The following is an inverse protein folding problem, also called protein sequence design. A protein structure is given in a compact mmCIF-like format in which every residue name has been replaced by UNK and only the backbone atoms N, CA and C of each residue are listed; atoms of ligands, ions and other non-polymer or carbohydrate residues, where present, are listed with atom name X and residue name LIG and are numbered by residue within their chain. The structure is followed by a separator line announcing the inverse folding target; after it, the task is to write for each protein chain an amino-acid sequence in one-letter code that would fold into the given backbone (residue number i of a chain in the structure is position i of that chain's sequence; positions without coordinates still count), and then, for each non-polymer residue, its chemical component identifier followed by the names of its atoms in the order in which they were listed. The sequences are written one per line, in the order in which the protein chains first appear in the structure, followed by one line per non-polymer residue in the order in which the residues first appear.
data_IF_722876039189
#
_entry.id   IF_722876039189
#
_cell.length_a   1.000
_cell.length_b   1.000
_cell.length_c   1.000
_cell.angle_alpha   90.00
_cell.angle_beta   90.00
_cell.angle_gamma   90.00
#
_symmetry.space_group_name_H-M   'P 1'
#
loop_
_entity.id
_entity.type
_entity.pdbx_description
1 polymer ?
#
# COMPACT_ATOMS: atom_id res chain seq x y z
N UNK A 1 10.05 -29.81 20.51
CA UNK A 1 10.85 -29.53 19.61
C UNK A 1 9.97 -28.23 19.26
N UNK A 2 10.17 -26.45 20.07
CA UNK A 2 9.35 -25.72 20.20
C UNK A 2 10.84 -24.77 19.81
N UNK A 3 10.77 -24.34 18.47
CA UNK A 3 11.65 -23.58 17.99
C UNK A 3 10.99 -21.92 18.48
N UNK A 4 12.10 -21.15 19.20
CA UNK A 4 12.07 -20.30 19.99
C UNK A 4 11.99 -19.02 18.53
N UNK A 5 10.87 -18.29 18.19
CA UNK A 5 10.92 -17.04 18.04
C UNK A 5 11.71 -15.89 18.20
N UNK A 6 13.03 -16.10 17.55
CA UNK A 6 14.35 -15.14 17.62
C UNK A 6 13.07 -13.73 17.08
N UNK A 7 12.73 -12.96 18.54
CA UNK A 7 12.50 -11.73 18.13
C UNK A 7 13.93 -10.71 18.01
N UNK A 8 14.02 -10.93 16.38
CA UNK A 8 14.97 -10.04 15.62
C UNK A 8 14.95 -8.26 16.28
N UNK A 9 16.01 -7.70 17.17
CA UNK A 9 15.38 -6.78 17.94
C UNK A 9 15.86 -5.56 17.08
N UNK A 10 17.37 -5.97 16.01
CA UNK A 10 17.20 -5.29 14.64
C UNK A 10 16.48 -4.56 13.65
N UNK A 11 15.49 -5.50 13.37
CA UNK A 11 14.68 -5.24 12.65
C UNK A 11 13.71 -4.37 13.28
N UNK A 12 13.32 -4.12 14.44
CA UNK A 12 11.76 -3.19 15.23
C UNK A 12 12.87 -1.86 15.02
N UNK A 13 14.24 -0.93 15.13
CA UNK A 13 15.00 -0.30 14.52
C UNK A 13 14.44 0.45 13.36
N UNK A 14 14.63 -0.58 12.48
CA UNK A 14 14.75 -0.05 10.67
C UNK A 14 13.29 0.54 10.62
N UNK A 15 12.03 -0.40 11.40
CA UNK A 15 10.41 0.82 11.15
C UNK A 15 10.90 1.60 11.33
N UNK A 16 11.10 2.02 12.54
CA UNK A 16 11.24 3.54 13.61
C UNK A 16 11.73 4.25 12.49
N UNK A 17 12.59 4.12 12.12
CA UNK A 17 13.47 4.79 11.02
C UNK A 17 12.87 5.18 9.81
N UNK A 18 12.78 4.14 9.13
CA UNK A 18 11.79 4.39 7.86
C UNK A 18 10.51 5.46 7.81
N UNK A 19 9.65 5.17 9.27
CA UNK A 19 8.68 6.03 9.92
C UNK A 19 8.95 7.26 9.39
N UNK A 20 9.92 7.55 10.65
CA UNK A 20 10.36 9.19 10.74
C UNK A 20 10.36 9.56 9.82
N UNK A 21 11.62 8.98 8.79
CA UNK A 21 11.98 9.85 7.45
C UNK A 21 10.78 9.92 6.90
N UNK A 22 9.70 9.12 6.52
CA UNK A 22 8.48 9.48 6.02
C UNK A 22 7.89 10.27 6.40
N UNK A 23 7.16 10.66 7.42
CA UNK A 23 7.08 11.86 8.14
C UNK A 23 7.66 13.04 7.88
N UNK A 24 8.76 13.11 8.34
CA UNK A 24 9.49 14.25 7.93
C UNK A 24 9.17 14.86 6.68
N UNK A 25 9.64 13.54 5.64
CA UNK A 25 9.34 14.00 3.77
C UNK A 25 7.75 14.68 3.79
N UNK A 26 7.32 13.51 4.33
CA UNK A 26 5.40 14.18 3.99
C UNK A 26 5.40 15.37 4.34
N UNK A 27 5.97 15.93 6.00
CA UNK A 27 5.82 17.33 6.31
C UNK A 27 6.53 18.04 5.45
N UNK A 28 7.51 18.12 4.72
CA UNK A 28 8.03 18.73 4.05
C UNK A 28 7.27 19.57 2.55
N UNK A 29 6.86 17.94 2.27
CA UNK A 29 5.52 18.53 0.95
C UNK A 29 4.71 19.12 1.20
N UNK A 30 5.28 20.88 0.86
CA UNK A 30 4.30 21.97 1.07
C UNK A 30 3.77 22.46 -0.39
N UNK A 31 4.40 21.66 -1.65
CA UNK A 31 3.54 22.63 -3.23
C UNK A 31 2.61 21.75 -3.56
N UNK A 32 1.22 21.76 -3.39
CA UNK A 32 -0.08 20.92 -4.38
C UNK A 32 0.55 20.01 -5.22
N UNK A 33 1.07 20.49 -6.19
CA UNK A 33 1.45 19.61 -7.05
C UNK A 33 2.61 18.39 -7.40
N UNK A 34 3.10 18.77 -5.92
CA UNK A 34 4.36 17.75 -5.49
C UNK A 34 4.02 16.75 -4.47
N UNK A 35 3.02 17.06 -3.87
CA UNK A 35 2.21 16.16 -2.59
C UNK A 35 1.68 14.97 -3.03
N UNK A 36 1.60 14.39 -4.09
CA UNK A 36 0.61 12.99 -4.97
C UNK A 36 2.34 12.17 -4.98
N UNK A 37 3.34 13.16 -5.74
CA UNK A 37 4.31 12.52 -6.46
C UNK A 37 5.61 11.92 -5.31
N UNK A 38 5.31 13.13 -4.06
CA UNK A 38 6.28 12.60 -2.77
C UNK A 38 5.76 11.42 -1.89
N UNK A 39 4.37 11.63 -1.63
CA UNK A 39 3.72 10.49 -0.96
C UNK A 39 3.92 9.11 -1.79
N UNK A 40 3.93 8.84 -3.20
CA UNK A 40 4.25 7.97 -4.01
C UNK A 40 5.88 7.48 -3.95
N UNK A 41 7.12 8.35 -4.36
CA UNK A 41 8.23 8.46 -3.40
C UNK A 41 8.36 7.02 -2.40
N UNK A 42 7.43 8.22 -1.10
CA UNK A 42 7.90 7.44 -0.12
C UNK A 42 7.09 5.98 0.49
N UNK A 43 5.87 5.68 -0.53
CA UNK A 43 5.67 4.56 -0.62
C UNK A 43 6.44 3.57 -1.37
N UNK A 44 7.17 3.94 -2.34
CA UNK A 44 8.16 3.35 -3.14
C UNK A 44 9.74 2.88 -2.26
N UNK A 45 9.97 4.23 -1.53
CA UNK A 45 11.35 3.69 -0.88
C UNK A 45 11.25 2.81 0.29
N UNK A 46 10.20 2.63 1.27
CA UNK A 46 9.68 1.98 1.96
C UNK A 46 9.06 0.85 1.65
N UNK A 47 8.17 0.37 0.98
CA UNK A 47 7.80 -0.98 0.83
C UNK A 47 8.18 -1.68 -0.24
N UNK A 48 8.75 -0.86 -1.17
CA UNK A 48 9.38 -1.45 -2.89
C UNK A 48 8.10 -2.31 -3.84
N UNK A 49 6.75 -1.71 -3.96
CA UNK A 49 5.84 -2.37 -3.97
C UNK A 49 6.15 -2.47 -6.41
N UNK A 50 5.71 -3.60 -6.70
CA UNK A 50 5.20 -3.65 -7.72
C UNK A 50 4.55 -2.60 -8.30
N UNK A 51 3.40 -2.61 -7.70
CA UNK A 51 2.05 -1.77 -8.05
C UNK A 51 1.68 -0.69 -6.59
N UNK A 52 1.68 0.38 -7.11
CA UNK A 52 0.61 1.20 -5.86
C UNK A 52 -0.14 2.56 -6.34
N UNK A 53 -1.28 2.85 -5.62
CA UNK A 53 -2.23 3.51 -5.96
C UNK A 53 -2.10 4.86 -4.78
N UNK A 54 -2.67 6.00 -5.48
CA UNK A 54 -3.91 6.57 -4.74
C UNK A 54 -4.86 6.62 -5.32
N UNK A 55 -5.87 6.75 -4.31
CA UNK A 55 -7.26 6.53 -4.69
C UNK A 55 -7.85 7.82 -3.89
N UNK A 56 -8.90 8.59 -4.43
CA UNK A 56 -9.79 9.25 -4.21
C UNK A 56 -11.12 9.04 -4.08
N UNK A 57 -11.72 9.06 -3.09
CA UNK A 57 -13.20 8.57 -2.79
C UNK A 57 -14.39 10.26 -3.20
N UNK A 58 -14.79 9.61 -4.47
CA UNK A 58 -16.22 10.85 -4.66
C UNK A 58 -17.08 10.42 -3.58
N UNK A 59 -17.63 10.92 -2.74
CA UNK A 59 -18.06 10.90 -1.59
C UNK A 59 -20.10 11.18 -2.09
N UNK A 60 -20.05 11.73 -3.25
CA UNK A 60 -20.92 12.15 -4.19
C UNK A 60 -21.68 10.84 -4.68
N UNK A 61 -20.65 10.21 -5.79
CA UNK A 61 -21.10 9.28 -6.45
C UNK A 61 -20.84 8.09 -5.55
N UNK A 62 -20.20 7.82 -4.63
CA UNK A 62 -19.60 6.61 -3.90
C UNK A 62 -18.98 5.88 -4.64
N UNK A 63 -17.86 6.73 -5.98
CA UNK A 63 -16.83 5.95 -6.61
C UNK A 63 -15.13 6.34 -6.21
N UNK A 64 -14.59 5.20 -6.43
CA UNK A 64 -13.40 5.25 -6.35
C UNK A 64 -12.39 5.69 -7.19
N UNK A 65 -11.42 6.97 -7.45
CA UNK A 65 -11.26 7.32 -8.71
C UNK A 65 -9.49 7.53 -8.50
N UNK A 66 -8.58 6.63 -9.29
CA UNK A 66 -6.87 7.33 -9.10
C UNK A 66 -6.60 7.91 -9.27
N UNK A 67 -6.14 8.90 -8.51
CA UNK A 67 -5.48 10.11 -8.37
C UNK A 67 -3.93 9.72 -9.25
N UNK A 68 -3.35 9.07 -8.92
CA UNK A 68 -1.59 8.87 -8.99
C UNK A 68 -1.74 7.18 -9.10
N UNK A 69 -1.09 6.21 -10.04
CA UNK A 69 -0.79 5.06 -10.40
C UNK A 69 0.52 4.70 -10.45
N UNK A 70 1.31 3.94 -9.93
CA UNK A 70 2.67 3.51 -10.71
C UNK A 70 2.67 2.09 -10.42
N UNK A 71 2.73 1.69 -11.65
CA UNK A 71 2.45 -0.15 -11.75
C UNK A 71 4.21 -0.50 -12.25
N UNK A 72 5.06 -0.05 -12.86
CA UNK A 72 6.36 0.11 -12.99
C UNK A 72 6.12 -0.40 -14.42
N UNK A 73 6.70 -1.64 -15.28
CA UNK A 73 6.38 -2.11 -15.80
C UNK A 73 5.72 -3.45 -16.20
N UNK A 74 4.85 -3.49 -15.53
CA UNK A 74 3.58 -4.51 -15.22
C UNK A 74 2.50 -3.97 -15.83
N UNK A 75 2.72 -5.12 -17.19
CA UNK A 75 1.36 -4.19 -19.07
C UNK A 75 -0.03 -5.02 -17.78
N UNK A 76 -0.01 -4.91 -16.88
CA UNK A 76 -1.31 -5.54 -16.51
C UNK A 76 -2.30 -4.68 -16.14
N UNK A 77 -3.36 -4.48 -16.27
CA UNK A 77 -4.51 -3.35 -15.54
C UNK A 77 -4.96 -3.68 -14.74
N UNK A 78 -4.21 -2.78 -13.74
CA UNK A 78 -4.76 -2.78 -12.52
C UNK A 78 -6.14 -2.66 -11.85
N UNK A 79 -6.46 -3.58 -10.92
CA UNK A 79 -7.69 -4.53 -10.64
C UNK A 79 -8.31 -3.97 -9.03
N UNK A 80 -8.29 -2.66 -8.88
CA UNK A 80 -7.86 -2.77 -7.06
C UNK A 80 -9.66 -2.78 -6.77
N UNK A 81 -9.75 -3.87 -5.65
CA UNK A 81 -11.13 -4.42 -5.46
C UNK A 81 -11.82 -3.14 -4.52
N UNK A 82 -12.62 -2.16 -5.27
CA UNK A 82 -13.66 -1.34 -4.46
C UNK A 82 -13.81 -1.87 -3.13
N UNK A 83 -14.61 -2.79 -2.78
CA UNK A 83 -15.56 -3.76 -1.61
C UNK A 83 -14.12 -3.53 -0.32
N UNK A 84 -12.71 -3.84 -1.06
CA UNK A 84 -11.71 -3.87 0.18
C UNK A 84 -11.20 -2.60 0.64
N UNK A 85 -11.71 -1.44 -0.39
CA UNK A 85 -10.78 -0.31 -0.03
C UNK A 85 -12.16 0.46 0.69
N UNK A 86 -13.01 0.38 0.45
CA UNK A 86 -14.56 0.58 1.51
C UNK A 86 -14.83 -0.54 2.67
N UNK A 87 -13.89 -1.43 2.66
CA UNK A 87 -14.01 -2.16 4.40
C UNK A 87 -12.72 -1.21 5.14
N UNK A 88 -11.77 -0.92 4.02
CA UNK A 88 -10.88 -0.62 5.06
C UNK A 88 -11.38 1.14 5.39
N UNK A 89 -12.13 2.18 4.60
CA UNK A 89 -12.28 3.14 5.05
C UNK A 89 -13.57 2.71 6.33
N UNK A 90 -14.05 1.92 6.17
CA UNK A 90 -15.37 1.89 7.04
C UNK A 90 -14.73 1.61 8.41
N UNK A 91 -13.73 0.44 8.50
CA UNK A 91 -13.19 -0.53 9.67
C UNK A 91 -11.58 0.83 10.30
N UNK A 92 -11.55 2.00 9.44
CA UNK A 92 -10.42 2.92 9.91
C UNK A 92 -9.72 2.49 9.89
N UNK A 93 -9.30 1.27 9.33
CA UNK A 93 -7.98 0.45 9.43
C UNK A 93 -7.13 0.05 7.83
N UNK A 94 -5.46 -0.21 7.98
CA UNK A 94 -5.18 -0.66 6.85
C UNK A 94 -5.36 -1.94 6.95
N UNK A 95 -5.52 -2.91 5.94
CA UNK A 95 -5.98 -3.99 5.46
C UNK A 95 -4.79 -4.90 4.62
N UNK A 96 -4.71 -5.97 5.28
CA UNK A 96 -3.37 -6.89 4.33
C UNK A 96 -4.14 -8.18 3.94
N UNK A 97 -4.12 -8.01 2.53
CA UNK A 97 -5.00 -9.23 1.39
C UNK A 97 -3.61 -9.92 1.17
N UNK A 98 -4.21 -11.14 0.99
CA UNK A 98 -3.09 -12.17 0.14
C UNK A 98 -3.89 -12.96 -0.77
N UNK A 99 -3.84 -13.03 -1.68
CA UNK A 99 -4.26 -13.82 -2.97
C UNK A 99 -3.16 -14.58 -3.54
N UNK A 100 -4.24 -15.74 -4.46
CA UNK A 100 -2.96 -17.00 -5.35
C UNK A 100 -3.54 -16.86 -6.05
N UNK A 101 -3.10 -16.18 -7.18
CA UNK A 101 -3.24 -16.59 -8.64
C UNK A 101 -2.75 -17.74 -9.14
N UNK A 102 -3.86 -18.98 -9.81
CA UNK A 102 -3.26 -19.88 -10.76
C UNK A 102 -1.95 -19.38 -11.49
N UNK A 103 -0.92 -20.06 -11.33
CA UNK A 103 0.10 -19.95 -12.39
C UNK A 103 -0.26 -20.01 -13.82
N UNK A 104 -0.01 -18.99 -14.84
CA UNK A 104 -0.69 -19.09 -16.20
C UNK A 104 1.10 -19.95 -17.03
N UNK A 105 0.85 -21.36 -16.82
CA UNK A 105 1.64 -22.43 -17.33
C UNK A 105 1.03 -22.94 -18.75
N UNK A 106 1.52 -22.65 -19.76
CA UNK A 106 1.22 -23.65 -21.18
C UNK A 106 1.89 -25.11 -20.93
N UNK A 107 1.35 -26.11 -21.63
CA UNK A 107 1.96 -27.61 -21.01
C UNK A 107 3.65 -27.58 -21.24
N UNK A 108 4.46 -27.06 -21.79
CA UNK A 108 5.63 -26.93 -21.88
C UNK A 108 7.03 -26.48 -21.30
N UNK A 109 6.68 -25.60 -19.97
CA UNK A 109 7.49 -25.10 -19.13
C UNK A 109 6.83 -25.76 -17.23
N UNK A 110 7.71 -27.02 -17.83
CA UNK A 110 7.59 -28.02 -15.84
C UNK A 110 7.85 -27.30 -14.76
N UNK A 111 8.22 -26.16 -14.59
CA UNK A 111 9.17 -25.25 -13.75
C UNK A 111 8.85 -23.70 -13.41
N UNK A 112 7.53 -23.65 -14.15
CA UNK A 112 7.18 -22.09 -13.78
C UNK A 112 5.81 -22.23 -12.25
N UNK A 113 5.44 -23.51 -12.70
CA UNK A 113 4.31 -24.12 -11.76
C UNK A 113 4.24 -23.57 -10.05
N UNK A 114 5.07 -22.88 -9.67
CA UNK A 114 4.85 -22.02 -8.58
C UNK A 114 3.53 -21.24 -8.80
N UNK A 115 2.60 -21.35 -7.88
CA UNK A 115 1.46 -20.15 -7.34
C UNK A 115 1.61 -18.81 -7.27
N UNK A 116 1.94 -17.90 -8.02
CA UNK A 116 1.92 -16.63 -7.31
C UNK A 116 1.25 -16.10 -6.55
N UNK A 117 2.06 -15.55 -5.06
CA UNK A 117 1.13 -15.17 -3.96
C UNK A 117 1.35 -13.92 -4.04
N UNK A 118 0.52 -12.91 -4.31
CA UNK A 118 0.19 -11.75 -4.36
C UNK A 118 -0.16 -11.24 -3.11
N UNK A 119 0.20 -10.52 -2.19
CA UNK A 119 0.09 -9.25 -1.57
C UNK A 119 -0.29 -8.28 -1.44
N UNK A 120 -1.77 -7.38 -0.97
CA UNK A 120 -1.66 -6.26 -0.95
C UNK A 120 -1.44 -5.77 0.43
N UNK A 121 -1.55 -4.17 0.23
CA UNK A 121 -1.91 -3.17 1.55
C UNK A 121 -2.90 -2.13 0.91
N UNK A 122 -4.12 -2.05 2.02
CA UNK A 122 -4.78 -1.10 1.84
C UNK A 122 -4.85 -0.13 3.06
N UNK A 123 -4.10 1.42 3.17
CA UNK A 123 -4.72 2.01 3.73
C UNK A 123 -5.87 3.13 3.81
N UNK A 124 -6.47 3.76 4.60
CA UNK A 124 -7.65 4.68 4.08
C UNK A 124 -7.01 5.77 4.68
N UNK A 125 -7.28 7.06 4.07
CA UNK A 125 -6.80 8.30 4.18
C UNK A 125 -8.13 9.15 4.94
N UNK A 126 -7.71 8.92 5.98
CA UNK A 126 -9.00 9.79 6.82
C UNK A 126 -8.34 11.16 7.08
N UNK A 127 -9.36 12.19 7.20
CA UNK A 127 -8.95 13.75 7.70
C UNK A 127 -10.18 13.68 8.72
N UNK A 128 -10.24 13.92 10.34
CA UNK A 128 -11.44 14.35 10.75
C UNK A 128 -12.41 13.22 10.94
N UNK A 129 -12.20 11.97 10.58
CA UNK A 129 -13.09 10.73 10.22
C UNK A 129 -13.85 11.10 8.94
N UNK A 130 -13.51 12.17 8.39
CA UNK A 130 -14.36 11.90 7.23
C UNK A 130 -13.30 11.20 5.79
N UNK A 131 -13.63 10.29 5.03
CA UNK A 131 -12.67 9.44 4.41
C UNK A 131 -12.33 10.45 2.53
N UNK A 132 -11.00 10.28 2.67
CA UNK A 132 -10.52 10.99 1.30
C UNK A 132 -10.76 9.97 0.40
N UNK A 133 -10.00 8.83 0.56
CA UNK A 133 -9.69 7.64 -0.27
C UNK A 133 -8.80 6.51 0.23
N UNK A 134 -8.04 6.49 -0.27
CA UNK A 134 -7.32 5.27 0.08
C UNK A 134 -5.72 5.04 -0.57
N UNK A 135 -4.44 4.72 0.46
CA UNK A 135 -3.68 4.46 -0.57
C UNK A 135 -3.69 2.48 -1.04
N UNK A 136 -3.26 2.33 -1.94
CA UNK A 136 -2.96 0.84 -2.26
C UNK A 136 -1.25 0.50 -2.62
N UNK A 137 -0.88 -0.54 -2.31
CA UNK A 137 0.48 -1.06 -2.33
C UNK A 137 0.01 -2.77 -2.53
N UNK A 138 0.80 -2.89 -3.52
CA UNK A 138 0.76 -4.56 -3.91
C UNK A 138 2.18 -4.96 -3.98
N UNK A 139 2.42 -6.37 -4.06
CA UNK A 139 3.53 -6.88 -4.48
C UNK A 139 2.91 -8.30 -4.74
N UNK A 140 3.72 -8.71 -5.86
CA UNK A 140 3.59 -9.78 -6.26
C UNK A 140 4.37 -11.09 -6.17
N UNK A 141 5.50 -11.14 -5.55
CA UNK A 141 6.89 -12.23 -5.54
C UNK A 141 6.54 -12.56 -4.53
N UNK A 142 6.87 -13.43 -3.69
CA UNK A 142 6.99 -14.36 -2.72
C UNK A 142 7.81 -13.46 -1.66
N UNK A 143 9.33 -12.95 -2.24
CA UNK A 143 9.99 -12.17 -1.53
C UNK A 143 9.20 -11.16 -0.87
N UNK A 144 8.49 -10.67 -1.46
CA UNK A 144 7.34 -9.16 -1.22
C UNK A 144 5.96 -9.35 -0.60
N UNK A 145 6.29 -10.33 0.30
CA UNK A 145 4.98 -10.83 1.17
C UNK A 145 4.61 -9.66 2.20
N UNK A 146 4.08 -8.88 1.99
CA UNK A 146 3.69 -7.70 3.31
C UNK A 146 2.86 -8.34 4.56
N UNK A 147 3.74 -7.77 5.54
CA UNK A 147 2.91 -8.49 6.47
C UNK A 147 2.46 -7.48 8.24
N UNK A 148 1.80 -7.52 9.36
CA UNK A 148 1.12 -6.83 10.01
C UNK A 148 2.53 -5.00 10.15
N UNK A 149 3.47 -5.94 9.97
CA UNK A 149 4.35 -4.43 10.15
C UNK A 149 4.48 -3.72 9.18
N UNK A 150 4.17 -3.87 8.08
CA UNK A 150 4.11 -3.57 6.87
C UNK A 150 2.58 -2.63 6.75
N UNK A 151 1.58 -3.37 7.15
CA UNK A 151 0.54 -2.53 7.31
C UNK A 151 0.79 -1.61 8.62
N UNK A 152 1.01 -1.75 9.56
CA UNK A 152 1.33 -0.64 11.27
C UNK A 152 1.73 0.81 9.92
N UNK A 153 3.19 0.17 9.22
CA UNK A 153 3.88 1.30 8.56
C UNK A 153 3.00 2.29 7.67
N UNK A 154 2.01 1.39 7.05
CA UNK A 154 1.37 1.67 5.60
C UNK A 154 0.30 2.97 6.09
N UNK A 155 -0.12 1.95 7.31
CA UNK A 155 -1.67 3.21 8.49
C UNK A 155 -0.77 4.32 8.69
N UNK A 156 0.37 4.13 9.24
CA UNK A 156 0.71 5.80 10.06
C UNK A 156 1.85 6.51 8.82
N UNK A 157 1.86 6.37 8.12
CA UNK A 157 2.16 6.92 6.74
C UNK A 157 0.45 7.65 6.16
N UNK A 158 -0.15 6.78 6.12
CA UNK A 158 -1.49 7.52 5.61
C UNK A 158 -1.94 8.39 6.28
N UNK A 159 -2.17 8.45 7.91
CA UNK A 159 -2.33 8.57 8.95
C UNK A 159 -1.80 10.20 8.50
N UNK A 160 -0.75 10.09 8.44
CA UNK A 160 0.41 11.87 7.54
C UNK A 160 -0.16 12.31 6.78
N UNK A 161 -0.27 11.43 5.63
CA UNK A 161 -0.34 11.85 4.84
C UNK A 161 -1.54 12.53 3.96
N UNK A 162 -2.72 12.15 4.98
CA UNK A 162 -4.04 12.81 4.28
C UNK A 162 -4.41 13.80 4.92
N UNK A 163 -3.74 14.98 5.82
CA UNK A 163 -3.96 16.21 6.02
C UNK A 163 -3.44 16.73 4.56
N UNK A 164 -2.31 16.56 4.25
CA UNK A 164 -1.57 17.02 3.16
C UNK A 164 -2.22 16.74 1.64
N UNK A 165 -2.74 15.82 1.63
CA UNK A 165 -3.96 14.78 0.53
C UNK A 165 -5.02 16.42 0.56
N UNK A 166 -5.79 16.30 1.82
CA UNK A 166 -6.94 16.79 2.05
C UNK A 166 -7.43 18.10 1.17
N UNK A 167 -6.02 18.24 0.80
CA UNK A 167 -6.07 19.84 0.45
C UNK A 167 -5.78 19.68 -1.41
N UNK A 168 -6.08 18.55 -1.86
CA UNK A 168 -5.72 18.58 -3.28
C UNK A 168 -6.56 17.35 -3.56
N UNK A 169 -6.81 16.72 -2.99
CA UNK A 169 -8.04 15.64 -3.53
C UNK A 169 -9.41 16.18 -3.27
#
# INVERSE_FOLDING_TARGET
NHRETIFNEEMCGDHVKSLLWAVEKIHAATQPNRILPEIMDIVFDVFRPEIAAILALDQRTDTLVPRLVNAGNYDKEIVISRPIVMQSIQDAMCLLITHTEPGQGGEEDIDRWASSVHTALCAPLLVRASALGAIWVEGVRYEECYNEKDLRLLMAISNHAAPALSKIL
#
